data_IF_152407445137
#
_entry.id   IF_152407445137
#
_cell.length_a   1.000
_cell.length_b   1.000
_cell.length_c   1.000
_cell.angle_alpha   90.00
_cell.angle_beta   90.00
_cell.angle_gamma   90.00
#
_symmetry.space_group_name_H-M   'P 1'
#
loop_
_entity.id
_entity.type
_entity.pdbx_description
1 polymer ?
#
# COMPACT_ATOMS: atom_id res chain seq x y z
N UNK A 1 -5.11 4.81 81.85
CA UNK A 1 -5.67 3.82 81.72
C UNK A 1 -6.04 3.41 80.36
N UNK A 2 -5.53 2.30 79.56
CA UNK A 2 -6.25 1.13 79.70
C UNK A 2 -8.17 1.21 79.83
N UNK A 3 -8.78 0.40 78.57
CA UNK A 3 -8.48 -0.78 78.02
C UNK A 3 -8.86 -0.87 76.31
N UNK A 4 -8.42 -2.03 75.47
CA UNK A 4 -9.08 -3.20 75.46
C UNK A 4 -10.30 -3.43 74.57
N UNK A 5 -10.39 -4.01 73.14
CA UNK A 5 -10.55 -5.22 73.19
C UNK A 5 -10.90 -5.42 71.39
N UNK A 6 -9.80 -6.62 70.48
CA UNK A 6 -10.47 -7.59 69.90
C UNK A 6 -11.45 -7.30 69.00
N UNK A 7 -11.26 -8.61 67.76
CA UNK A 7 -10.46 -9.59 66.88
C UNK A 7 -10.92 -10.16 66.02
N UNK A 8 -9.80 -9.97 65.29
CA UNK A 8 -9.99 -11.47 63.89
C UNK A 8 -11.18 -11.69 63.21
N UNK A 9 -10.54 -11.57 61.86
CA UNK A 9 -11.28 -12.30 60.55
C UNK A 9 -12.33 -13.01 60.35
N UNK A 10 -12.53 -12.97 59.49
CA UNK A 10 -12.92 -14.10 57.95
C UNK A 10 -13.71 -14.03 56.90
N UNK A 11 -13.60 -14.72 55.49
CA UNK A 11 -13.99 -14.85 54.74
C UNK A 11 -15.19 -14.21 53.95
N UNK A 12 -14.47 -14.22 52.65
CA UNK A 12 -15.05 -14.81 51.40
C UNK A 12 -16.25 -14.73 50.44
N UNK A 13 -16.16 -14.91 49.10
CA UNK A 13 -17.29 -14.52 48.16
C UNK A 13 -17.33 -13.35 47.10
N UNK A 14 -16.67 -13.34 45.64
CA UNK A 14 -17.23 -12.58 45.12
C UNK A 14 -18.43 -12.10 44.71
N UNK A 15 -19.11 -11.42 43.79
CA UNK A 15 -18.98 -10.96 42.07
C UNK A 15 -19.28 -9.61 42.05
N UNK A 16 -18.51 -9.16 40.60
CA UNK A 16 -19.07 -8.44 39.80
C UNK A 16 -19.17 -7.11 39.97
N UNK A 17 -18.25 -6.01 38.64
CA UNK A 17 -19.01 -5.52 37.52
C UNK A 17 -17.85 -4.79 37.22
N UNK A 18 -17.66 -4.93 35.61
CA UNK A 18 -17.03 -4.12 34.16
C UNK A 18 -15.59 -3.40 34.44
N UNK A 19 -14.92 -3.59 33.53
CA UNK A 19 -13.93 -3.65 32.38
C UNK A 19 -13.82 -2.36 32.36
N UNK A 20 -12.64 -1.98 32.36
CA UNK A 20 -11.73 -0.81 31.94
C UNK A 20 -11.54 -1.52 30.94
N UNK A 21 -11.53 -0.02 29.47
CA UNK A 21 -11.09 -0.78 28.29
C UNK A 21 -9.84 0.09 28.27
N UNK A 22 -8.94 -0.77 27.83
CA UNK A 22 -7.88 -0.83 27.55
C UNK A 22 -7.07 -0.91 26.09
N UNK A 23 -7.65 -0.46 24.89
CA UNK A 23 -6.84 -1.27 23.60
C UNK A 23 -5.57 -1.31 23.83
N UNK A 24 -4.40 -2.26 23.96
CA UNK A 24 -3.34 -2.63 23.49
C UNK A 24 -3.25 -3.58 22.34
N UNK A 25 -3.12 -2.97 21.05
CA UNK A 25 -2.64 -3.48 19.85
C UNK A 25 -1.85 -4.73 20.15
N UNK A 26 -2.57 -5.60 20.21
CA UNK A 26 -1.72 -7.23 20.09
C UNK A 26 -1.50 -7.58 18.86
N UNK A 27 0.29 -7.65 18.31
CA UNK A 27 0.97 -8.17 17.18
C UNK A 27 0.06 -9.60 17.20
N UNK A 28 -0.83 -10.04 16.51
CA UNK A 28 -1.43 -11.47 15.87
C UNK A 28 -0.40 -12.01 16.00
N UNK A 29 0.00 -12.70 16.94
CA UNK A 29 0.90 -14.03 17.06
C UNK A 29 0.85 -14.79 15.85
N UNK A 30 1.48 -15.42 15.60
CA UNK A 30 1.70 -15.82 14.04
C UNK A 30 0.46 -17.31 13.90
N UNK A 31 -0.21 -17.07 12.93
CA UNK A 31 -1.33 -17.57 12.07
C UNK A 31 -0.52 -18.94 11.28
N UNK A 32 0.04 -20.06 12.33
CA UNK A 32 0.49 -21.26 12.16
C UNK A 32 -0.29 -22.61 11.40
N UNK A 33 -1.66 -21.97 11.61
CA UNK A 33 -2.93 -22.77 11.17
C UNK A 33 -3.68 -22.45 9.66
N UNK A 34 -2.78 -20.94 8.71
CA UNK A 34 -3.13 -21.16 7.77
C UNK A 34 -2.09 -21.85 6.62
N UNK A 35 -1.50 -22.34 7.07
CA UNK A 35 -0.35 -23.10 6.13
C UNK A 35 -1.25 -24.49 5.76
N UNK A 36 -1.93 -25.47 7.32
CA UNK A 36 -2.21 -26.58 7.32
C UNK A 36 -3.84 -26.98 7.05
N UNK A 37 -4.82 -25.88 6.12
CA UNK A 37 -5.60 -26.06 5.70
C UNK A 37 -5.60 -25.93 4.06
N UNK A 38 -4.52 -25.98 3.53
CA UNK A 38 -4.32 -26.14 1.99
C UNK A 38 -3.75 -26.83 1.95
N UNK A 39 -3.25 -28.23 2.37
CA UNK A 39 -2.41 -29.10 2.35
C UNK A 39 -3.08 -30.67 1.97
N UNK A 40 -4.43 -31.05 1.60
CA UNK A 40 -4.94 -31.80 1.89
C UNK A 40 -5.99 -32.34 0.20
N UNK A 41 -6.40 -31.11 -0.26
CA UNK A 41 -7.60 -32.00 -1.40
C UNK A 41 -6.73 -30.78 -2.76
N UNK A 42 -6.08 -31.75 -3.39
CA UNK A 42 -5.21 -31.43 -4.41
C UNK A 42 -4.24 -32.10 -5.53
N UNK A 43 -4.65 -33.40 -5.94
CA UNK A 43 -3.27 -34.05 -7.10
C UNK A 43 -3.27 -33.06 -8.01
N UNK A 44 -2.16 -32.62 -8.09
CA UNK A 44 -1.47 -31.76 -8.72
C UNK A 44 -0.37 -31.69 -8.69
N UNK A 45 0.35 -32.49 -9.58
CA UNK A 45 1.70 -32.88 -10.04
C UNK A 45 2.17 -31.57 -9.96
N UNK A 46 3.44 -31.89 -9.16
CA UNK A 46 4.23 -30.05 -8.74
C UNK A 46 5.21 -30.22 -9.96
N UNK A 47 4.35 -29.22 -10.83
CA UNK A 47 5.09 -29.11 -12.21
C UNK A 47 6.02 -28.05 -11.49
N UNK A 48 7.22 -28.63 -11.58
CA UNK A 48 9.06 -28.07 -11.40
C UNK A 48 8.29 -26.36 -12.14
N UNK A 49 9.37 -25.86 -11.11
CA UNK A 49 8.91 -24.48 -11.64
C UNK A 49 9.26 -23.64 -13.34
N UNK A 50 8.01 -23.88 -14.18
CA UNK A 50 7.81 -24.25 -15.42
C UNK A 50 8.94 -22.35 -16.17
N UNK A 51 10.10 -22.18 -16.09
CA UNK A 51 10.67 -21.34 -16.63
C UNK A 51 9.99 -20.29 -17.90
N UNK A 52 10.43 -19.42 -18.25
CA UNK A 52 9.83 -18.83 -18.97
C UNK A 52 10.20 -18.70 -20.36
N UNK A 53 10.14 -19.18 -21.44
CA UNK A 53 11.02 -19.13 -22.77
C UNK A 53 10.95 -17.90 -23.17
N UNK A 54 12.04 -17.63 -24.32
CA UNK A 54 11.78 -16.38 -24.60
C UNK A 54 10.78 -15.95 -25.71
N UNK A 55 10.25 -16.85 -26.31
CA UNK A 55 8.63 -17.07 -27.54
C UNK A 55 7.81 -17.02 -26.20
N UNK A 56 7.82 -17.13 -25.00
CA UNK A 56 6.30 -16.76 -24.04
C UNK A 56 6.74 -15.50 -24.07
N UNK A 57 7.88 -14.72 -23.66
CA UNK A 57 8.27 -13.63 -23.07
C UNK A 57 8.24 -12.59 -24.00
N UNK A 58 7.97 -12.73 -25.37
CA UNK A 58 7.94 -11.83 -26.56
C UNK A 58 6.25 -11.63 -26.90
N UNK A 59 5.68 -12.92 -26.87
CA UNK A 59 4.08 -13.44 -26.34
C UNK A 59 3.50 -12.35 -25.33
N UNK A 60 4.23 -12.12 -24.40
CA UNK A 60 3.60 -11.31 -23.08
C UNK A 60 3.70 -10.10 -23.74
N UNK A 61 4.59 -9.18 -24.26
CA UNK A 61 5.09 -8.13 -24.31
C UNK A 61 4.25 -7.42 -25.70
N UNK A 62 3.84 -8.26 -26.92
CA UNK A 62 3.04 -8.22 -27.86
C UNK A 62 1.56 -8.10 -26.71
N UNK A 63 0.95 -9.13 -26.72
CA UNK A 63 0.11 -8.91 -25.70
C UNK A 63 -0.12 -7.34 -24.44
N UNK A 64 0.67 -7.37 -24.18
CA UNK A 64 1.34 -5.47 -23.11
C UNK A 64 0.42 -4.93 -23.87
N UNK A 65 1.74 -5.14 -25.44
CA UNK A 65 1.54 -4.20 -26.14
C UNK A 65 0.01 -3.50 -26.83
N UNK A 66 -0.67 -4.60 -27.34
CA UNK A 66 -1.81 -4.43 -27.57
C UNK A 66 -2.80 -3.94 -27.35
N UNK A 67 -2.73 -4.95 -25.94
CA UNK A 67 -4.32 -4.80 -24.72
C UNK A 67 -3.82 -3.76 -23.59
N UNK A 68 -2.71 -3.19 -23.13
CA UNK A 68 -2.13 -3.02 -22.36
C UNK A 68 -2.18 -3.86 -21.15
N UNK A 69 -1.64 -3.62 -19.96
CA UNK A 69 -1.17 -4.75 -19.05
C UNK A 69 -2.55 -5.55 -18.21
N UNK A 70 -3.48 -5.75 -19.17
CA UNK A 70 -4.53 -6.62 -18.46
C UNK A 70 -4.36 -8.19 -18.03
N UNK A 71 -3.51 -8.74 -16.99
CA UNK A 71 -2.80 -9.65 -17.16
C UNK A 71 -4.15 -10.84 -16.98
N UNK A 72 -5.60 -10.48 -16.79
CA UNK A 72 -6.56 -11.44 -16.48
C UNK A 72 -6.43 -11.82 -17.67
N UNK A 73 -6.83 -11.15 -19.16
CA UNK A 73 -7.05 -11.78 -20.51
C UNK A 73 -5.70 -12.54 -20.94
N UNK A 74 -4.61 -11.80 -20.58
CA UNK A 74 -3.28 -12.41 -21.14
C UNK A 74 -2.89 -13.49 -20.82
N UNK A 75 -3.13 -13.98 -19.59
CA UNK A 75 -2.62 -15.56 -19.07
C UNK A 75 -3.46 -16.47 -19.64
N UNK A 76 -3.84 -16.08 -20.25
CA UNK A 76 -4.91 -17.03 -20.98
C UNK A 76 -4.63 -18.25 -22.17
N UNK A 77 -3.23 -16.87 -22.58
CA UNK A 77 -2.58 -17.90 -23.78
C UNK A 77 -1.28 -18.10 -23.26
N UNK A 78 -0.87 -18.47 -21.86
CA UNK A 78 -0.36 -19.11 -21.25
C UNK A 78 -0.83 -20.65 -20.58
N UNK A 79 -1.16 -21.62 -21.21
CA UNK A 79 -1.69 -23.04 -20.46
C UNK A 79 -0.37 -23.38 -19.35
N UNK A 80 -0.58 -23.58 -18.55
CA UNK A 80 0.00 -23.99 -17.04
C UNK A 80 1.16 -22.83 -16.48
N UNK A 81 0.70 -21.80 -17.02
CA UNK A 81 1.41 -20.39 -15.75
C UNK A 81 0.26 -19.79 -15.53
N UNK A 82 0.03 -19.64 -14.61
CA UNK A 82 -0.90 -19.01 -13.30
C UNK A 82 -0.57 -17.30 -14.13
N UNK A 83 -1.51 -16.30 -13.62
CA UNK A 83 -1.87 -14.95 -13.87
C UNK A 83 -0.83 -14.35 -12.73
N UNK A 84 -0.43 -14.65 -11.26
CA UNK A 84 0.74 -14.39 -10.71
C UNK A 84 2.06 -14.61 -11.65
N UNK A 85 2.29 -15.60 -11.87
CA UNK A 85 3.62 -16.40 -12.77
C UNK A 85 3.50 -15.07 -13.99
N UNK A 86 2.61 -14.53 -14.86
CA UNK A 86 3.09 -13.73 -15.64
C UNK A 86 3.26 -12.49 -15.60
N UNK A 87 2.63 -12.06 -14.84
CA UNK A 87 2.12 -10.97 -14.09
C UNK A 87 3.88 -10.67 -13.51
N UNK A 88 4.46 -11.58 -12.60
CA UNK A 88 5.61 -11.34 -11.88
C UNK A 88 6.62 -11.01 -13.21
N UNK A 89 6.39 -12.24 -14.07
CA UNK A 89 7.67 -12.07 -15.16
C UNK A 89 7.33 -10.65 -16.29
N UNK A 90 6.22 -10.25 -16.13
CA UNK A 90 6.39 -8.88 -16.69
C UNK A 90 7.19 -7.66 -15.97
N UNK A 91 6.63 -6.98 -14.79
CA UNK A 91 6.99 -6.69 -13.71
C UNK A 91 8.79 -6.55 -13.51
N UNK A 92 8.73 -8.05 -12.92
CA UNK A 92 10.77 -8.46 -12.77
C UNK A 92 11.69 -8.15 -14.02
N UNK A 93 10.91 -8.56 -14.89
CA UNK A 93 12.17 -8.67 -16.48
C UNK A 93 11.11 -8.11 -17.40
N UNK A 94 10.21 -7.73 -17.93
CA UNK A 94 10.00 -7.59 -19.24
C UNK A 94 9.67 -6.09 -19.60
N UNK A 95 9.05 -5.21 -18.46
CA UNK A 95 8.62 -4.09 -18.36
C UNK A 95 9.19 -2.99 -18.96
N UNK A 96 10.96 -3.41 -18.93
CA UNK A 96 11.44 -2.23 -19.38
C UNK A 96 12.50 -2.90 -20.47
N UNK A 97 12.38 -4.17 -20.70
CA UNK A 97 13.02 -4.91 -21.82
C UNK A 97 12.47 -5.30 -23.30
N UNK A 98 11.85 -3.85 -24.37
CA UNK A 98 11.25 -3.77 -25.26
C UNK A 98 11.76 -4.29 -26.35
N UNK A 99 13.63 -4.30 -26.22
CA UNK A 99 14.14 -4.99 -27.16
C UNK A 99 13.80 -6.42 -26.92
N UNK A 100 13.92 -7.09 -26.54
CA UNK A 100 13.41 -8.68 -27.07
C UNK A 100 11.82 -8.73 -27.97
N UNK A 101 11.33 -7.89 -28.29
CA UNK A 101 10.33 -7.29 -29.95
C UNK A 101 11.04 -7.49 -31.02
N UNK A 102 12.43 -6.78 -30.85
CA UNK A 102 13.08 -6.05 -31.84
C UNK A 102 13.74 -4.54 -31.37
N UNK A 103 14.27 -3.78 -32.30
CA UNK A 103 15.17 -3.06 -32.61
C UNK A 103 14.48 -1.43 -32.36
N UNK A 104 13.10 -1.83 -33.13
CA UNK A 104 12.15 -0.47 -33.39
C UNK A 104 11.31 -0.47 -32.03
N UNK A 105 11.15 -1.42 -30.97
CA UNK A 105 10.70 -0.90 -29.51
C UNK A 105 11.47 -0.61 -28.67
N UNK A 106 12.79 -0.63 -28.51
CA UNK A 106 13.80 0.17 -27.99
C UNK A 106 13.62 1.50 -27.29
N UNK A 107 12.39 2.47 -28.23
CA UNK A 107 11.99 3.55 -27.46
C UNK A 107 10.83 3.72 -26.56
N UNK A 108 10.43 2.48 -26.54
CA UNK A 108 9.51 2.10 -25.43
C UNK A 108 10.05 1.66 -23.98
N UNK A 109 11.58 1.38 -24.65
CA UNK A 109 12.13 1.30 -22.75
C UNK A 109 12.30 2.66 -22.34
N UNK A 110 11.85 3.56 -21.74
CA UNK A 110 11.90 4.47 -20.76
C UNK A 110 13.55 4.63 -20.37
N UNK A 111 14.04 5.29 -20.48
CA UNK A 111 15.93 5.55 -20.49
C UNK A 111 15.64 6.22 -18.73
N UNK A 112 15.75 5.42 -18.02
CA UNK A 112 15.89 5.71 -16.67
C UNK A 112 16.73 7.02 -15.98
N UNK A 113 17.10 7.65 -17.09
CA UNK A 113 17.29 9.61 -17.29
C UNK A 113 16.35 10.18 -17.28
N UNK A 114 15.42 9.94 -18.28
CA UNK A 114 14.51 10.38 -18.60
C UNK A 114 12.89 10.55 -17.82
N UNK A 115 12.98 9.57 -16.76
CA UNK A 115 12.30 9.24 -15.52
C UNK A 115 12.68 10.05 -14.57
N UNK A 116 13.88 9.85 -14.15
CA UNK A 116 14.41 10.98 -13.56
C UNK A 116 14.55 12.51 -13.50
N UNK A 117 14.58 12.89 -14.81
CA UNK A 117 13.87 14.22 -15.43
C UNK A 117 12.58 14.44 -15.24
N UNK A 118 11.79 13.88 -15.48
CA UNK A 118 10.49 13.85 -15.15
C UNK A 118 10.11 14.14 -14.03
N UNK A 119 10.66 13.27 -12.74
CA UNK A 119 10.08 13.05 -11.77
C UNK A 119 10.68 14.49 -10.86
N UNK A 120 12.16 14.75 -11.43
CA UNK A 120 12.30 16.20 -10.68
C UNK A 120 11.45 17.62 -11.17
N UNK A 121 10.94 17.87 -12.15
CA UNK A 121 10.77 18.76 -12.68
C UNK A 121 8.86 18.58 -12.21
N UNK A 122 8.60 17.20 -11.60
CA UNK A 122 6.76 16.98 -11.05
C UNK A 122 7.24 17.50 -9.58
N UNK A 123 8.68 17.62 -8.93
CA UNK A 123 8.64 17.80 -7.65
C UNK A 123 8.75 19.36 -7.60
N UNK A 124 9.82 19.60 -8.22
CA UNK A 124 9.46 21.68 -8.63
C UNK A 124 8.17 22.39 -8.61
N UNK A 125 7.51 21.33 -10.06
CA UNK A 125 6.19 22.06 -9.98
C UNK A 125 5.15 22.14 -8.66
N UNK A 126 5.43 20.72 -8.21
CA UNK A 126 4.69 20.64 -6.38
C UNK A 126 5.27 21.57 -5.86
N UNK A 127 6.76 21.37 -5.21
CA UNK A 127 6.98 22.55 -4.61
C UNK A 127 6.84 23.88 -4.64
N UNK A 128 6.56 24.80 -6.20
CA UNK A 128 6.06 25.68 -6.33
C UNK A 128 4.60 26.07 -5.75
N UNK A 129 3.75 25.11 -6.15
CA UNK A 129 2.46 25.18 -5.79
C UNK A 129 2.01 25.04 -4.60
N UNK A 130 2.47 24.11 -3.91
CA UNK A 130 2.65 24.40 -2.07
C UNK A 130 3.07 25.83 -1.27
N UNK A 131 3.80 26.36 -1.66
CA UNK A 131 5.09 27.49 -1.60
C UNK A 131 3.65 28.72 -1.60
N UNK A 132 3.14 29.06 -2.85
CA UNK A 132 2.22 29.65 -3.74
C UNK A 132 1.27 29.12 -2.89
N UNK A 133 0.59 28.32 -1.95
CA UNK A 133 -0.50 27.78 -1.65
C UNK A 133 -0.15 28.19 -0.34
N UNK A 134 1.12 28.06 0.76
CA UNK A 134 1.44 29.06 2.04
C UNK A 134 1.61 30.12 2.05
N UNK A 135 1.83 30.80 1.00
CA UNK A 135 1.87 32.09 0.47
C UNK A 135 0.31 33.38 0.87
N UNK A 136 -0.75 32.68 -0.32
CA UNK A 136 -2.23 32.75 0.51
C UNK A 136 -2.46 32.83 1.75
N UNK A 137 -2.70 31.16 2.40
CA UNK A 137 -2.88 31.13 3.97
C UNK A 137 -2.12 32.20 4.73
N UNK A 138 -1.51 32.61 4.51
CA UNK A 138 -0.52 33.66 5.08
C UNK A 138 -0.98 35.20 4.81
N UNK A 139 -1.45 35.42 3.99
CA UNK A 139 -2.00 37.13 3.35
C UNK A 139 -3.29 36.21 3.71
N UNK A 140 -4.03 35.44 3.88
CA UNK A 140 -5.74 35.44 4.19
C UNK A 140 -5.99 35.39 5.78
N UNK A 141 -4.63 35.33 6.37
CA UNK A 141 -4.38 34.91 8.09
C UNK A 141 -4.37 36.24 8.47
N UNK A 142 -3.50 36.85 7.63
CA UNK A 142 -3.09 38.28 8.27
C UNK A 142 -4.20 39.56 8.53
N UNK A 143 -4.97 39.09 7.52
CA UNK A 143 -6.02 40.45 6.89
C UNK A 143 -7.32 39.96 7.55
N UNK A 144 -7.13 38.54 8.26
CA UNK A 144 -8.42 38.30 8.76
C UNK A 144 -7.78 38.16 10.74
N UNK A 145 -6.87 38.30 10.69
CA UNK A 145 -6.33 38.70 12.54
C UNK A 145 -6.71 40.00 12.50
N UNK A 146 -7.77 40.88 12.55
CA UNK A 146 -8.33 42.08 13.24
C UNK A 146 -9.57 41.17 13.93
N UNK A 147 -10.17 40.55 13.42
CA UNK A 147 -11.85 40.12 14.34
C UNK A 147 -11.34 38.00 14.59
N UNK A 148 -11.07 38.16 15.39
CA UNK A 148 -10.66 36.60 16.22
C UNK A 148 -12.23 35.89 15.91
N UNK A 149 -13.18 36.14 15.52
CA UNK A 149 -14.31 35.54 15.52
C UNK A 149 -13.81 35.15 13.78
N UNK A 150 -13.82 35.91 13.02
CA UNK A 150 -13.01 35.32 11.78
C UNK A 150 -12.46 35.18 11.27
N UNK A 151 -11.22 35.25 12.26
CA UNK A 151 -9.80 34.31 12.38
C UNK A 151 -9.96 32.69 12.30
N UNK A 152 -10.64 32.08 13.30
CA UNK A 152 -11.15 31.19 13.51
C UNK A 152 -11.93 30.17 12.46
N UNK A 153 -12.92 31.21 12.04
CA UNK A 153 -13.77 30.86 11.13
C UNK A 153 -12.76 30.15 9.49
N UNK A 154 -11.90 30.88 9.41
CA UNK A 154 -11.11 31.27 7.92
C UNK A 154 -9.82 29.39 8.08
N UNK A 155 -9.51 29.93 9.42
CA UNK A 155 -8.81 28.77 10.16
C UNK A 155 -9.34 27.36 9.58
N UNK A 156 -10.64 27.19 9.85
CA UNK A 156 -11.09 26.26 9.75
C UNK A 156 -11.77 25.86 8.40
N UNK A 157 -12.24 26.43 7.68
CA UNK A 157 -12.39 26.77 6.46
C UNK A 157 -11.15 26.44 5.11
N UNK A 158 -9.73 26.89 5.64
CA UNK A 158 -8.65 26.68 5.04
C UNK A 158 -8.30 24.90 5.45
N UNK A 159 -8.72 24.30 6.63
CA UNK A 159 -8.21 23.25 6.70
C UNK A 159 -9.44 21.85 5.66
N UNK A 160 -10.53 22.54 5.67
CA UNK A 160 -11.44 21.49 5.12
C UNK A 160 -11.51 21.65 3.73
N UNK A 161 -11.02 22.77 3.19
CA UNK A 161 -10.92 22.63 1.42
C UNK A 161 -9.15 22.30 1.04
N UNK A 162 -8.10 21.81 1.99
CA UNK A 162 -6.96 21.48 1.35
C UNK A 162 -6.59 19.62 1.80
#
# INVERSE_FOLDING_TARGET
MMQEKEEISSNNEQPNKNSMIKKQKKKNEYDYHRKKRRGSDGTNSKKSGQKFSQDEDKRILQLVLNNGPKFQKIHRHFPGKTLAMVKNRYYKYLRFRWEILGENYKHLSVPQEQLETLCEQQKNVSNILNAEKDDLVSQITSRTALLQNARMFVEYLVEQLL
#
